data_IF_132943793272
#
_entry.id   IF_132943793272
#
_cell.length_a   1.000
_cell.length_b   1.000
_cell.length_c   1.000
_cell.angle_alpha   90.00
_cell.angle_beta   90.00
_cell.angle_gamma   90.00
#
_symmetry.space_group_name_H-M   'P 1'
#
loop_
_entity.id
_entity.type
_entity.pdbx_description
1 polymer ?
#
# COMPACT_ATOMS: atom_id res chain seq x y z
N UNK A 1 -1.42 15.54 -4.01
CA UNK A 1 -2.04 14.69 -4.42
C UNK A 1 -2.38 13.21 -4.00
N UNK A 2 -2.56 12.42 -2.82
CA UNK A 2 -2.60 10.92 -2.38
C UNK A 2 -2.71 9.78 -3.49
N UNK A 3 -1.86 9.38 -4.02
CA UNK A 3 -1.93 7.80 -4.96
C UNK A 3 -2.11 6.43 -3.76
N UNK A 4 -2.93 6.28 -4.22
CA UNK A 4 -2.47 4.66 -3.20
C UNK A 4 -3.11 3.43 -4.52
N UNK A 5 -2.08 2.58 -4.67
CA UNK A 5 -2.36 1.62 -5.58
C UNK A 5 -2.86 -0.17 -4.50
N UNK A 6 -3.84 -0.19 -4.62
CA UNK A 6 -4.10 -1.37 -3.66
C UNK A 6 -3.59 -2.86 -4.91
N UNK A 7 -3.45 -3.95 -4.32
CA UNK A 7 -2.96 -4.82 -5.05
C UNK A 7 -3.33 -6.46 -4.54
N UNK A 8 -3.61 -7.48 -5.35
CA UNK A 8 -4.15 -8.70 -4.65
C UNK A 8 -4.92 -9.48 -5.65
N UNK A 9 -5.22 -10.81 -5.31
CA UNK A 9 -5.69 -11.81 -5.93
C UNK A 9 -7.55 -12.01 -5.49
N UNK A 10 -7.97 -12.24 -6.45
CA UNK A 10 -9.44 -11.86 -6.83
C UNK A 10 -10.10 -12.85 -5.70
N UNK A 11 -11.47 -12.13 -5.22
CA UNK A 11 -11.74 -12.67 -4.26
C UNK A 11 -11.25 -12.14 -2.21
N UNK A 12 -10.19 -11.34 -2.44
CA UNK A 12 -9.29 -10.57 -1.40
C UNK A 12 -10.13 -9.70 -0.66
N UNK A 13 -10.47 -8.68 -1.93
CA UNK A 13 -11.17 -7.96 -1.26
C UNK A 13 -10.46 -6.15 -1.65
N UNK A 14 -9.77 -6.40 -2.76
CA UNK A 14 -8.84 -4.95 -3.25
C UNK A 14 -10.06 -3.67 -3.41
N UNK A 15 -11.12 -4.14 -4.22
CA UNK A 15 -11.92 -3.49 -5.07
C UNK A 15 -12.67 -2.61 -4.02
N UNK A 16 -13.17 -3.51 -2.74
CA UNK A 16 -14.09 -2.89 -1.60
C UNK A 16 -13.12 -2.30 -1.09
N UNK A 17 -11.67 -2.89 -0.61
CA UNK A 17 -10.72 -1.89 0.16
C UNK A 17 -10.52 -0.15 -0.28
N UNK A 18 -10.29 -0.49 -2.06
CA UNK A 18 -10.42 0.91 -2.58
C UNK A 18 -11.95 1.71 -2.12
N UNK A 19 -13.03 0.91 -2.36
CA UNK A 19 -14.16 1.77 -2.30
C UNK A 19 -14.05 2.69 -1.02
N UNK A 20 -13.69 1.83 0.19
CA UNK A 20 -13.46 2.09 1.51
C UNK A 20 -12.48 3.67 1.60
N UNK A 21 -11.16 3.29 0.90
CA UNK A 21 -10.85 4.22 1.07
C UNK A 21 -11.24 5.47 0.05
N UNK A 22 -11.59 5.14 -1.02
CA UNK A 22 -12.34 6.38 -2.02
C UNK A 22 -13.70 6.88 -0.80
N UNK A 23 -14.36 6.39 0.20
CA UNK A 23 -15.41 6.77 0.74
C UNK A 23 -15.22 7.75 1.98
N UNK A 24 -13.96 7.14 2.43
CA UNK A 24 -13.19 7.99 3.84
C UNK A 24 -12.86 9.14 3.39
N UNK A 25 -12.11 9.17 1.93
CA UNK A 25 -11.24 10.59 1.35
C UNK A 25 -12.95 11.15 0.73
N UNK A 26 -13.82 10.65 0.28
CA UNK A 26 -15.35 11.57 -0.19
C UNK A 26 -15.72 12.05 0.58
N UNK A 27 -16.04 11.36 2.19
CA UNK A 27 -16.47 12.02 3.41
C UNK A 27 -15.67 13.34 4.21
N UNK A 28 -14.17 13.55 3.55
CA UNK A 28 -13.90 14.67 3.87
C UNK A 28 -13.82 15.92 2.89
N UNK A 29 -14.67 15.99 1.93
CA UNK A 29 -14.83 16.47 0.66
C UNK A 29 -13.57 16.66 -0.31
N UNK A 30 -12.88 15.23 -0.47
CA UNK A 30 -11.58 15.46 -1.42
C UNK A 30 -12.49 15.15 -2.83
N UNK A 31 -12.00 15.40 -3.53
CA UNK A 31 -12.26 15.08 -4.79
C UNK A 31 -11.47 13.72 -5.15
N UNK A 32 -12.07 12.40 -5.50
CA UNK A 32 -11.45 11.12 -5.51
C UNK A 32 -11.59 10.32 -6.79
N UNK A 33 -10.72 9.81 -7.39
CA UNK A 33 -11.31 9.33 -8.64
C UNK A 33 -10.66 8.07 -8.42
N UNK A 34 -11.61 6.50 -8.94
CA UNK A 34 -10.81 5.26 -8.94
C UNK A 34 -10.48 4.64 -10.18
N UNK A 35 -10.06 3.89 -10.35
CA UNK A 35 -9.87 2.48 -11.87
C UNK A 35 -9.48 1.03 -11.09
N UNK A 36 -9.99 -0.22 -11.62
CA UNK A 36 -9.78 -1.27 -11.18
C UNK A 36 -9.60 -2.07 -12.13
N UNK A 37 -8.71 -2.88 -12.40
CA UNK A 37 -8.12 -3.59 -13.18
C UNK A 37 -8.48 -4.79 -12.41
N UNK A 38 -9.83 -5.52 -13.06
CA UNK A 38 -9.59 -7.29 -13.02
C UNK A 38 -9.23 -8.03 -13.43
N UNK A 39 -8.48 -9.30 -13.16
CA UNK A 39 -8.17 -10.16 -14.51
C UNK A 39 -9.60 -10.65 -14.95
N UNK A 40 -9.14 -11.56 -16.31
CA UNK A 40 -10.16 -12.36 -16.83
C UNK A 40 -10.59 -13.68 -15.66
N UNK A 41 -9.89 -13.57 -15.12
CA UNK A 41 -10.13 -14.53 -13.32
C UNK A 41 -10.41 -13.74 -12.83
N UNK A 42 -12.30 -13.13 -12.62
CA UNK A 42 -12.86 -12.41 -11.26
C UNK A 42 -12.74 -13.24 -10.34
N UNK A 43 -12.27 -14.32 -9.91
CA UNK A 43 -11.54 -15.05 -8.81
C UNK A 43 -10.25 -15.86 -9.19
N UNK A 44 -9.06 -15.07 -8.24
CA UNK A 44 -7.88 -16.38 -8.57
C UNK A 44 -6.91 -15.19 -9.53
N UNK A 45 -7.35 -14.66 -10.23
CA UNK A 45 -6.88 -13.20 -11.01
C UNK A 45 -6.26 -12.25 -10.94
N UNK A 46 -5.09 -11.69 -11.24
CA UNK A 46 -4.46 -10.43 -10.64
C UNK A 46 -6.12 -8.88 -10.01
N UNK A 47 -5.67 -8.66 -9.51
CA UNK A 47 -6.52 -7.31 -9.17
C UNK A 47 -5.97 -5.91 -8.61
N UNK A 48 -5.42 -5.01 -9.44
CA UNK A 48 -5.63 -3.85 -8.86
C UNK A 48 -6.39 -2.89 -8.71
N UNK A 49 -6.20 -1.73 -7.81
CA UNK A 49 -7.24 -0.82 -7.57
C UNK A 49 -6.45 0.81 -8.06
N UNK A 50 -6.49 1.41 -8.47
CA UNK A 50 -6.01 2.52 -8.25
C UNK A 50 -6.60 3.57 -7.59
N UNK A 51 -6.36 4.56 -6.86
CA UNK A 51 -7.12 5.33 -5.59
C UNK A 51 -6.25 6.50 -5.76
N UNK A 52 -6.71 7.64 -6.47
CA UNK A 52 -5.68 9.04 -6.71
C UNK A 52 -7.40 9.73 -5.53
N UNK A 53 -6.39 11.01 -4.87
CA UNK A 53 -7.43 11.25 -4.14
C UNK A 53 -6.57 13.08 -4.04
N UNK A 54 -7.55 14.35 -4.17
CA UNK A 54 -7.35 15.34 -4.08
C UNK A 54 -7.63 16.00 -2.58
N UNK A 55 -6.15 15.62 -2.14
CA UNK A 55 -5.68 16.42 -0.84
C UNK A 55 -5.99 18.18 -1.04
N UNK A 56 -6.19 18.88 -0.04
CA UNK A 56 -5.76 20.57 -0.32
C UNK A 56 -6.77 20.83 -1.24
N UNK A 57 -8.13 20.64 -1.62
CA UNK A 57 -8.74 21.03 -3.24
C UNK A 57 -7.95 20.81 -4.28
N UNK A 58 -6.85 19.89 -4.22
CA UNK A 58 -6.09 19.54 -5.72
C UNK A 58 -7.52 18.32 -6.34
N UNK A 59 -7.51 19.13 -7.95
CA UNK A 59 -8.24 18.57 -8.64
C UNK A 59 -7.80 16.97 -9.22
N UNK A 60 -8.35 15.76 -9.48
CA UNK A 60 -8.15 14.42 -9.69
C UNK A 60 -8.44 14.60 -11.29
N UNK A 61 -7.61 14.70 -12.29
CA UNK A 61 -8.44 14.25 -13.63
C UNK A 61 -8.51 12.85 -14.47
N UNK A 62 -7.63 12.72 -13.78
CA UNK A 62 -7.79 10.84 -14.25
C UNK A 62 -7.22 9.61 -13.16
N UNK A 63 -8.18 8.74 -13.82
CA UNK A 63 -8.44 7.81 -12.07
C UNK A 63 -6.91 6.88 -12.25
N UNK A 64 -6.04 6.81 -12.96
CA UNK A 64 -5.12 6.30 -13.22
C UNK A 64 -3.29 6.82 -12.31
N UNK A 65 -3.02 5.96 -12.03
CA UNK A 65 -1.79 6.50 -10.99
C UNK A 65 -0.12 6.04 -12.53
N UNK A 66 0.28 6.65 -12.07
CA UNK A 66 1.65 6.97 -13.03
C UNK A 66 2.70 5.84 -12.35
N UNK A 67 3.56 5.05 -13.05
CA UNK A 67 4.28 4.47 -12.29
C UNK A 67 5.53 5.15 -11.63
N UNK A 68 6.16 4.45 -10.49
CA UNK A 68 7.17 5.39 -10.11
C UNK A 68 6.26 6.14 -9.41
N UNK A 69 4.92 6.55 -8.91
CA UNK A 69 4.56 7.69 -8.34
C UNK A 69 3.39 7.44 -7.51
N UNK A 70 3.17 6.27 -6.81
CA UNK A 70 2.57 5.96 -5.93
C UNK A 70 2.81 6.07 -4.80
N UNK A 71 2.45 6.95 -4.19
CA UNK A 71 2.73 7.17 -2.60
C UNK A 71 2.74 6.15 -1.43
N UNK A 72 1.42 5.01 -2.00
CA UNK A 72 1.37 3.79 -1.27
C UNK A 72 1.24 2.77 -2.13
N UNK A 73 1.86 1.32 -1.74
CA UNK A 73 1.29 0.47 -2.62
C UNK A 73 0.62 -0.58 -1.23
N UNK A 74 -0.79 -1.29 -0.53
CA UNK A 74 -1.18 -1.93 -0.05
C UNK A 74 -1.56 -3.42 -0.71
N UNK A 75 -0.82 -4.23 -0.64
CA UNK A 75 -1.01 -5.80 -1.29
C UNK A 75 -1.32 -6.91 -0.22
N UNK A 76 -2.36 -7.44 -0.33
CA UNK A 76 -2.93 -8.23 -0.33
C UNK A 76 -2.21 -9.72 0.38
N UNK A 77 -1.40 -9.74 -1.40
CA UNK A 77 -0.45 -10.86 -1.31
C UNK A 77 0.94 -10.41 -1.92
N UNK A 78 1.98 -11.29 -1.48
CA UNK A 78 3.35 -11.28 -1.67
C UNK A 78 3.39 -10.89 -3.36
N UNK A 79 3.39 -11.96 -3.87
CA UNK A 79 3.25 -11.87 -5.51
C UNK A 79 3.03 -10.97 -5.80
N UNK A 80 1.91 -10.34 -5.87
CA UNK A 80 0.54 -9.27 -6.20
C UNK A 80 1.72 -7.58 -5.68
N UNK A 81 2.39 -7.74 -4.30
CA UNK A 81 3.11 -6.73 -3.87
C UNK A 81 4.30 -6.72 -5.32
N UNK A 82 5.01 -8.01 -5.40
CA UNK A 82 6.13 -7.97 -6.65
C UNK A 82 5.33 -6.99 -7.78
N UNK A 83 4.61 -7.39 -8.09
CA UNK A 83 4.00 -7.02 -9.44
C UNK A 83 3.63 -5.51 -9.49
N UNK A 84 3.77 -4.89 -8.37
CA UNK A 84 2.91 -3.57 -8.02
C UNK A 84 4.38 -2.65 -7.45
N UNK A 85 4.88 -3.55 -7.25
CA UNK A 85 6.26 -2.70 -6.81
C UNK A 85 6.31 -1.48 -7.85
N UNK A 86 6.31 -1.42 -9.51
CA UNK A 86 7.22 -0.57 -9.90
C UNK A 86 6.02 0.52 -10.25
N UNK A 87 5.44 0.58 -9.50
CA UNK A 87 4.28 1.84 -9.06
C UNK A 87 4.92 2.64 -7.96
N UNK A 88 5.56 1.79 -7.28
CA UNK A 88 5.93 2.90 -5.64
C UNK A 88 6.60 3.80 -6.33
N UNK A 89 6.52 5.02 -5.97
CA UNK A 89 7.39 6.12 -5.68
C UNK A 89 8.65 5.85 -4.79
N UNK A 90 10.02 6.57 -5.16
CA UNK A 90 11.02 6.45 -4.52
C UNK A 90 10.89 6.49 -3.17
N UNK A 91 10.00 7.65 -2.22
CA UNK A 91 9.55 7.83 -0.61
C UNK A 91 8.60 6.89 -0.43
N UNK A 92 7.70 6.64 -1.60
CA UNK A 92 6.71 5.92 -1.13
C UNK A 92 6.38 4.40 -0.09
N UNK A 93 5.56 3.84 0.74
CA UNK A 93 5.32 2.82 1.48
C UNK A 93 4.86 1.88 0.85
N UNK A 94 4.86 0.64 0.93
CA UNK A 94 5.07 -0.62 0.65
C UNK A 94 4.43 -1.53 1.97
N UNK A 95 2.88 -1.55 2.32
CA UNK A 95 2.34 -2.45 3.27
C UNK A 95 1.95 -3.71 2.49
N UNK A 96 2.41 -4.91 3.28
CA UNK A 96 1.84 -5.85 2.24
C UNK A 96 1.47 -7.58 3.59
N UNK A 97 0.56 -8.04 3.03
CA UNK A 97 0.69 -9.51 3.62
C UNK A 97 1.93 -10.15 3.37
N UNK A 98 1.38 -11.13 4.33
CA UNK A 98 3.21 -12.29 4.15
C UNK A 98 2.27 -13.29 3.36
N UNK A 99 1.54 -13.52 3.77
CA UNK A 99 1.36 -15.14 3.37
C UNK A 99 0.58 -15.38 1.87
N UNK A 100 0.68 -16.48 1.13
CA UNK A 100 0.81 -16.43 -0.49
C UNK A 100 -0.55 -16.89 -0.79
N UNK A 101 -1.45 -16.24 -1.60
CA UNK A 101 -3.06 -16.97 -2.28
C UNK A 101 -2.74 -16.78 -3.55
N UNK A 102 -2.36 -17.29 -4.35
CA UNK A 102 -1.36 -16.95 -5.86
C UNK A 102 -3.13 -16.94 -6.55
N UNK A 103 -2.51 -16.23 -7.44
CA UNK A 103 -2.86 -16.34 -8.93
C UNK A 103 -3.15 -17.38 -9.25
N UNK A 104 -4.79 -18.22 -9.89
CA UNK A 104 -4.70 -19.50 -10.59
C UNK A 104 -3.33 -19.34 -11.82
N UNK A 105 -3.19 -18.86 -12.40
CA UNK A 105 -2.27 -18.98 -13.24
C UNK A 105 -0.50 -18.89 -12.96
N UNK A 106 -0.02 -18.35 -11.37
CA UNK A 106 1.41 -18.98 -10.59
C UNK A 106 0.98 -20.13 -10.16
N UNK A 107 -0.19 -20.70 -9.52
CA UNK A 107 -0.21 -22.05 -8.77
C UNK A 107 -0.06 -23.02 -9.60
N UNK A 108 -0.37 -22.72 -11.29
CA UNK A 108 -0.52 -24.04 -12.01
C UNK A 108 0.80 -23.79 -12.98
N UNK A 109 1.76 -22.90 -12.47
CA UNK A 109 3.46 -22.74 -13.22
C UNK A 109 4.01 -24.16 -12.92
N UNK A 110 5.14 -24.24 -13.60
CA UNK A 110 5.91 -25.56 -13.46
C UNK A 110 6.57 -25.39 -12.09
N UNK A 111 6.94 -24.16 -11.54
CA UNK A 111 7.73 -23.76 -9.94
C UNK A 111 7.10 -22.45 -9.47
N UNK A 112 5.71 -22.76 -8.92
CA UNK A 112 5.33 -21.92 -8.06
C UNK A 112 6.38 -21.14 -6.95
N UNK A 113 5.96 -19.72 -6.86
CA UNK A 113 6.88 -19.31 -6.03
C UNK A 113 6.69 -19.15 -5.05
N UNK A 114 6.96 -18.99 -3.80
CA UNK A 114 7.03 -19.05 -2.23
C UNK A 114 6.77 -17.57 -1.74
N UNK A 115 6.11 -17.67 -0.30
CA UNK A 115 5.71 -16.02 0.18
C UNK A 115 6.96 -15.70 0.75
N UNK A 116 7.99 -16.17 1.34
CA UNK A 116 9.52 -16.01 2.19
C UNK A 116 10.63 -15.43 1.28
N UNK A 117 10.22 -16.36 0.16
CA UNK A 117 11.26 -15.60 -0.66
C UNK A 117 10.96 -14.27 -1.50
N UNK A 118 9.63 -14.36 -2.12
CA UNK A 118 9.14 -12.98 -2.64
C UNK A 118 8.44 -11.79 -1.63
N UNK A 119 8.91 -12.00 -0.38
CA UNK A 119 8.64 -11.00 0.80
C UNK A 119 10.45 -10.41 0.96
N UNK A 120 11.25 -11.35 1.48
CA UNK A 120 12.86 -11.48 1.33
C UNK A 120 13.68 -10.61 0.27
N UNK A 121 13.13 -10.94 -1.01
CA UNK A 121 13.20 -10.28 -2.30
C UNK A 121 12.90 -9.15 -2.35
N UNK A 122 11.48 -8.83 -1.50
CA UNK A 122 10.71 -7.15 -1.55
C UNK A 122 11.73 -6.65 -0.97
N UNK A 123 12.21 -6.68 0.13
CA UNK A 123 12.38 -6.08 1.24
C UNK A 123 14.33 -5.94 0.69
N UNK A 124 14.79 -7.09 0.22
CA UNK A 124 16.48 -6.76 -0.59
C UNK A 124 16.22 -5.46 -1.52
N UNK A 125 15.27 -5.54 -2.78
CA UNK A 125 15.16 -5.07 -3.54
C UNK A 125 15.13 -3.59 -3.26
N UNK A 126 13.80 -3.10 -2.02
CA UNK A 126 13.40 -1.70 -1.50
C UNK A 126 14.83 -1.05 -0.80
N UNK A 127 16.11 -2.00 -0.17
CA UNK A 127 17.10 -1.92 0.52
C UNK A 127 18.11 -1.36 -0.95
N UNK A 128 18.41 -2.40 -1.90
CA UNK A 128 19.37 -1.67 -2.73
C UNK A 128 18.64 -0.68 -3.40
N UNK A 129 17.86 0.01 -3.55
CA UNK A 129 17.25 1.43 -3.63
C UNK A 129 18.11 2.31 -2.64
N UNK A 130 17.60 1.81 -1.67
CA UNK A 130 18.49 3.13 -0.84
C UNK A 130 19.79 2.85 -0.85
N UNK A 131 20.65 2.06 -1.06
CA UNK A 131 22.03 1.69 -1.36
C UNK A 131 22.78 2.53 -2.57
N UNK A 132 21.83 2.07 -3.42
CA UNK A 132 21.83 2.91 -4.79
C UNK A 132 22.24 4.53 -4.07
N UNK A 133 21.09 4.75 -3.94
CA UNK A 133 21.29 6.19 -3.40
C UNK A 133 22.29 6.86 -2.58
N UNK A 134 22.47 6.71 -1.12
CA UNK A 134 23.45 6.69 -0.89
C UNK A 134 24.62 6.94 -1.32
N UNK A 135 25.14 5.82 -2.26
CA UNK A 135 26.31 5.69 -3.10
C UNK A 135 26.11 6.98 -4.23
N UNK A 136 24.82 7.27 -4.71
CA UNK A 136 24.93 8.22 -5.65
C UNK A 136 25.23 9.84 -5.14
N UNK A 137 24.74 9.80 -4.20
CA UNK A 137 24.82 11.14 -3.20
C UNK A 137 26.46 11.29 -2.96
N UNK A 138 26.89 10.20 -2.70
CA UNK A 138 28.37 10.36 -2.47
C UNK A 138 29.32 10.67 -3.19
N UNK A 139 28.78 10.15 -4.97
CA UNK A 139 30.09 10.33 -5.79
C UNK A 139 29.21 11.39 -6.61
N UNK A 140 28.29 12.30 -5.69
CA UNK A 140 28.27 14.05 -6.37
C UNK A 140 28.93 14.84 -5.57
N UNK A 141 29.25 14.06 -4.25
CA UNK A 141 29.52 15.20 -3.18
C UNK A 141 31.43 15.43 -3.14
N UNK A 142 32.26 15.18 -4.24
CA UNK A 142 33.33 15.64 -3.83
C UNK A 142 33.86 16.40 -5.17
N UNK A 143 33.57 17.84 -5.28
CA UNK A 143 34.22 19.05 -5.73
C UNK A 143 33.57 20.24 -5.31
N UNK A 144 33.35 20.32 -4.12
CA UNK A 144 33.72 22.15 -3.57
C UNK A 144 35.38 22.20 -3.77
N UNK A 145 36.04 23.20 -4.54
CA UNK A 145 37.44 23.46 -4.34
C UNK A 145 36.80 25.08 -3.59
N UNK A 146 37.80 25.51 -2.80
CA UNK A 146 37.60 26.30 -1.64
C UNK A 146 37.60 27.82 -2.48
N UNK A 147 36.75 28.79 -1.76
CA UNK A 147 36.45 30.28 -1.77
C UNK A 147 35.61 30.55 -2.77
N UNK A 148 34.37 31.48 -2.24
CA UNK A 148 34.47 32.22 -1.72
C UNK A 148 32.38 32.85 -0.84
N UNK A 149 32.79 33.48 0.31
CA UNK A 149 31.53 33.42 0.43
C UNK A 149 30.66 34.22 -0.27
N UNK A 150 29.40 33.72 -0.52
CA UNK A 150 27.72 33.92 -0.53
C UNK A 150 26.88 32.91 -0.96
N UNK A 151 26.54 32.13 0.04
CA UNK A 151 24.85 31.47 -0.40
C UNK A 151 25.09 30.47 0.75
N UNK A 152 23.53 30.77 1.51
CA UNK A 152 23.20 29.69 2.38
C UNK A 152 22.25 28.55 1.19
N UNK A 153 23.08 27.74 0.94
CA UNK A 153 22.37 27.01 0.47
C UNK A 153 21.62 26.22 1.32
N UNK A 154 20.22 25.85 1.32
CA UNK A 154 19.72 24.67 2.23
C UNK A 154 19.75 23.37 1.89
N UNK A 155 20.41 22.39 2.13
CA UNK A 155 20.89 21.82 2.40
C UNK A 155 19.90 19.97 1.81
N UNK A 156 20.50 20.01 0.50
CA UNK A 156 19.49 18.64 0.21
C UNK A 156 19.16 17.59 1.20
N UNK A 157 18.49 17.38 1.47
CA UNK A 157 17.87 16.67 2.31
C UNK A 157 18.05 15.77 1.49
N UNK A 158 18.26 14.27 2.06
CA UNK A 158 19.04 13.22 1.16
C UNK A 158 17.38 12.45 0.64
N UNK A 159 17.41 11.79 -0.66
CA UNK A 159 16.38 11.23 -1.55
C UNK A 159 15.84 10.27 -0.50
N UNK A 160 14.71 10.41 -0.75
CA UNK A 160 14.09 9.04 0.46
C UNK A 160 13.76 7.61 0.01
N UNK A 161 13.71 6.80 0.82
CA UNK A 161 14.19 5.30 0.81
C UNK A 161 12.65 4.91 0.60
N UNK A 162 11.86 3.89 0.13
CA UNK A 162 10.58 3.14 0.05
C UNK A 162 10.57 2.54 1.39
N UNK A 163 9.39 2.78 2.50
CA UNK A 163 9.11 1.93 4.02
C UNK A 163 8.92 0.65 3.63
N UNK A 164 9.54 -0.37 4.08
CA UNK A 164 8.65 -1.72 3.76
C UNK A 164 8.01 -1.83 5.00
N UNK A 165 6.78 -1.92 5.09
CA UNK A 165 5.93 -3.06 5.96
C UNK A 165 5.06 -4.44 5.61
N UNK A 166 6.19 -5.36 6.13
CA UNK A 166 5.42 -6.67 5.91
C UNK A 166 4.48 -7.00 7.40
N UNK A 167 3.81 -7.53 7.01
CA UNK A 167 2.32 -7.44 7.90
C UNK A 167 2.18 -9.35 8.21
N UNK A 168 2.30 -10.18 9.36
CA UNK A 168 2.25 -10.89 9.58
C UNK A 168 0.61 -11.44 9.72
N UNK A 169 -0.31 -11.78 8.91
CA UNK A 169 -1.38 -11.90 8.43
C UNK A 169 -2.03 -13.42 8.90
N UNK A 170 -1.27 -14.49 9.35
CA UNK A 170 -1.65 -14.95 9.96
C UNK A 170 -2.13 -15.01 11.68
N UNK A 171 -0.84 -14.22 11.72
CA UNK A 171 -1.19 -13.53 13.28
C UNK A 171 -2.35 -12.83 13.33
N UNK A 172 -2.40 -11.62 13.03
CA UNK A 172 -3.70 -10.85 13.21
C UNK A 172 -4.62 -11.58 13.18
N UNK A 173 -5.08 -12.58 11.91
CA UNK A 173 -6.28 -13.70 12.01
C UNK A 173 -6.21 -14.66 12.79
N UNK A 174 -5.22 -15.18 13.73
CA UNK A 174 -5.17 -15.84 14.73
C UNK A 174 -5.68 -15.16 15.51
N UNK A 175 -5.43 -13.78 16.09
CA UNK A 175 -6.11 -12.84 17.12
C UNK A 175 -7.45 -12.06 17.03
N UNK A 176 -7.86 -12.06 15.74
CA UNK A 176 -8.82 -11.68 15.53
C UNK A 176 -9.90 -12.82 15.34
N UNK A 177 -9.79 -14.24 14.85
CA UNK A 177 -10.32 -15.08 15.03
C UNK A 177 -10.19 -15.68 13.55
N UNK A 178 -10.09 -16.81 13.23
CA UNK A 178 -10.50 -17.46 12.08
C UNK A 178 -11.05 -16.89 10.98
N UNK A 179 -12.94 -16.36 11.41
CA UNK A 179 -13.35 -15.79 10.49
C UNK A 179 -12.91 -14.83 9.46
N UNK A 180 -12.10 -13.80 10.11
CA UNK A 180 -11.48 -12.51 9.91
C UNK A 180 -10.47 -12.42 8.66
N UNK A 181 -10.08 -13.40 8.32
CA UNK A 181 -9.29 -13.50 7.20
C UNK A 181 -9.92 -12.52 5.77
N UNK A 182 -11.36 -13.11 5.80
CA UNK A 182 -12.46 -12.05 4.94
C UNK A 182 -12.39 -10.61 5.39
N UNK A 183 -11.79 -10.25 6.31
CA UNK A 183 -11.43 -8.94 6.36
C UNK A 183 -10.24 -8.23 6.36
N UNK A 184 -8.77 -9.04 5.56
CA UNK A 184 -7.57 -8.35 5.53
C UNK A 184 -7.28 -7.52 4.94
N UNK A 185 -8.48 -7.29 3.90
CA UNK A 185 -8.00 -6.41 3.53
C UNK A 185 -8.41 -4.40 4.39
N UNK A 186 -9.10 -4.74 4.89
CA UNK A 186 -9.24 -4.10 5.99
C UNK A 186 -8.11 -3.89 7.11
N UNK A 187 -7.88 -5.10 7.85
CA UNK A 187 -6.41 -4.78 8.46
C UNK A 187 -5.22 -4.65 7.55
N UNK A 188 -5.54 -4.70 6.77
CA UNK A 188 -4.19 -3.78 6.10
C UNK A 188 -4.14 -1.86 5.79
N UNK A 189 -5.35 -1.83 5.29
CA UNK A 189 -5.57 -0.49 5.32
C UNK A 189 -5.58 -0.10 7.18
N UNK A 190 -6.40 -0.64 7.84
CA UNK A 190 -5.77 0.32 9.53
C UNK A 190 -4.52 0.09 9.74
N UNK A 191 -3.50 -0.86 9.21
CA UNK A 191 -2.24 -0.38 9.42
C UNK A 191 -1.39 0.39 9.16
N UNK A 192 -1.92 0.58 7.96
CA UNK A 192 -1.53 1.69 6.69
C UNK A 192 -2.23 3.29 7.53
N UNK A 193 -3.34 3.55 8.35
CA UNK A 193 -3.88 4.17 8.49
C UNK A 193 -3.14 4.42 10.09
N UNK A 194 -3.58 3.47 11.16
CA UNK A 194 -2.61 3.46 12.32
C UNK A 194 -1.36 3.78 12.53
N UNK A 195 -0.43 3.86 11.21
CA UNK A 195 1.03 4.46 11.61
C UNK A 195 1.19 5.64 11.01
N UNK A 196 -0.09 6.22 10.35
CA UNK A 196 0.15 8.02 9.85
C UNK A 196 0.29 7.53 8.76
N UNK A 197 0.31 6.79 7.94
CA UNK A 197 0.92 6.70 6.15
C UNK A 197 -0.12 7.37 5.08
N UNK A 198 -1.28 7.06 5.73
CA UNK A 198 -2.53 7.35 5.28
C UNK A 198 -2.96 8.88 5.98
N UNK A 199 -3.21 9.73 5.04
CA UNK A 199 -4.45 10.77 6.50
C UNK A 199 -5.50 10.96 6.67
N UNK A 200 -6.14 9.76 7.18
CA UNK A 200 -7.45 8.95 7.74
C UNK A 200 -7.13 9.44 8.83
N UNK A 201 -8.13 8.84 9.86
CA UNK A 201 -8.38 8.48 11.00
C UNK A 201 -8.92 7.40 10.90
N UNK A 202 -8.67 6.43 12.60
CA UNK A 202 -8.92 5.12 12.15
C UNK A 202 -10.26 5.19 12.46
N UNK A 203 -11.29 6.31 13.36
CA UNK A 203 -12.55 6.49 13.04
C UNK A 203 -12.80 6.65 11.91
N UNK A 204 -12.34 7.56 10.92
CA UNK A 204 -12.89 7.42 9.54
C UNK A 204 -12.62 6.42 8.70
N UNK A 205 -11.65 5.79 9.12
CA UNK A 205 -11.76 4.49 8.04
C UNK A 205 -12.98 3.79 8.74
N UNK A 206 -13.50 3.87 9.92
CA UNK A 206 -14.78 2.72 10.43
C UNK A 206 -15.91 4.04 10.19
N UNK A 207 -15.75 4.55 9.55
CA UNK A 207 -17.09 5.07 9.35
C UNK A 207 -17.29 5.12 8.26
N UNK A 208 -16.48 4.79 7.05
CA UNK A 208 -16.17 4.44 5.94
C UNK A 208 -16.84 2.77 5.49
N UNK A 209 -16.12 1.63 6.41
CA UNK A 209 -16.40 0.43 6.68
C UNK A 209 -17.88 0.37 6.60
N UNK A 210 -18.74 1.55 7.42
CA UNK A 210 -20.25 0.87 7.71
C UNK A 210 -20.75 1.90 6.45
N UNK A 211 -20.17 2.42 6.23
CA UNK A 211 -21.43 3.24 4.56
C UNK A 211 -21.25 1.80 3.43
N UNK A 212 -19.92 1.27 3.43
CA UNK A 212 -19.18 0.32 1.97
C UNK A 212 -19.66 -1.12 1.95
N UNK A 213 -19.68 -1.28 3.71
CA UNK A 213 -19.75 -2.74 3.61
C UNK A 213 -21.31 -3.19 4.46
N UNK A 214 -21.57 -4.55 3.81
CA UNK A 214 -22.92 -5.28 4.10
C UNK A 214 -23.33 -5.13 5.26
N UNK A 215 -24.33 -4.82 6.39
CA UNK A 215 -24.69 -4.50 7.56
C UNK A 215 -24.18 -5.99 8.19
N UNK A 216 -24.23 -7.28 7.57
CA UNK A 216 -24.03 -8.08 8.43
C UNK A 216 -22.33 -8.72 8.64
N UNK A 217 -21.60 -7.91 7.68
CA UNK A 217 -20.32 -7.98 7.41
C UNK A 217 -19.53 -7.00 8.43
N UNK A 218 -20.20 -5.95 9.14
CA UNK A 218 -19.68 -4.75 9.29
C UNK A 218 -18.99 -4.94 10.74
N UNK A 219 -20.16 -5.22 11.64
CA UNK A 219 -19.15 -5.98 13.26
C UNK A 219 -17.79 -6.74 13.09
N UNK A 220 -17.35 -7.95 11.67
CA UNK A 220 -16.65 -8.30 11.72
C UNK A 220 -15.07 -7.51 11.06
N UNK A 221 -15.49 -6.25 10.24
CA UNK A 221 -14.67 -5.85 9.56
C UNK A 221 -13.95 -4.75 10.64
N UNK A 222 -14.88 -4.05 11.36
CA UNK A 222 -14.13 -3.51 12.30
C UNK A 222 -13.54 -4.36 13.53
N UNK A 223 -14.12 -5.24 14.06
CA UNK A 223 -13.15 -5.94 14.92
C UNK A 223 -11.82 -6.00 14.37
N UNK A 224 -11.70 -6.83 13.54
CA UNK A 224 -10.94 -6.68 12.44
C UNK A 224 -9.65 -5.50 12.50
N UNK A 225 -10.01 -4.64 12.13
CA UNK A 225 -9.35 -3.23 12.10
C UNK A 225 -9.22 -3.06 13.64
N UNK A 226 -9.85 -3.00 14.38
CA UNK A 226 -9.45 -2.91 16.31
C UNK A 226 -8.31 -4.23 16.15
N UNK A 227 -8.23 -4.76 16.31
CA UNK A 227 -7.01 -5.94 15.71
C UNK A 227 -5.67 -5.11 15.62
N UNK A 228 -6.00 -5.21 14.45
CA UNK A 228 -4.87 -4.80 13.51
C UNK A 228 -4.07 -3.07 14.13
N UNK A 229 -4.94 -2.42 14.86
CA UNK A 229 -4.77 -1.13 15.18
C UNK A 229 -3.88 -1.62 16.81
N UNK A 230 -4.62 -2.72 17.40
CA UNK A 230 -3.62 -2.77 19.17
C UNK A 230 -2.18 -3.26 18.13
N UNK A 231 -2.09 -3.88 17.42
CA UNK A 231 -0.95 -4.58 16.93
C UNK A 231 0.15 -3.61 16.19
N UNK A 232 -0.47 -2.83 15.75
CA UNK A 232 0.48 -1.84 14.61
C UNK A 232 0.24 -0.53 15.04
N UNK A 233 -0.23 0.55 15.66
CA UNK A 233 -0.66 1.50 16.02
C UNK A 233 -0.13 2.05 17.35
#
# INVERSE_FOLDING_TARGET
MIDILLAGVGGQGTVLAAKVLAQAAQSKGWQVRTAETIGMAQRGGNVTSHVRMGSNGEAVYSPLITPGTADMVIALEPGEAARALPYLAPGGVLVTATTAIQPVTAALASQPYRAGDVVAALANSLQAEASHEQAAETIVAPNTVTADQDASADGVEGYPVPLFIPVDDEALVREAGAGSRKSLNMMLLAVAVAQGRVPLTVDELKDAVRACVKPQFVAMNLAAIDTAVANFG
#
